data_IF_352092924431
#
_entry.id   IF_352092924431
#
_cell.length_a   1.000
_cell.length_b   1.000
_cell.length_c   1.000
_cell.angle_alpha   90.00
_cell.angle_beta   90.00
_cell.angle_gamma   90.00
#
_symmetry.space_group_name_H-M   'P 1'
#
loop_
_entity.id
_entity.type
_entity.pdbx_description
1 polymer ?
#
# COMPACT_ATOMS: atom_id res chain seq x y z
N UNK A 1 -6.30 8.39 -5.45
CA UNK A 1 -5.15 8.12 -4.16
C UNK A 1 -3.89 7.48 -4.87
N UNK A 2 -2.63 7.82 -3.94
CA UNK A 2 -1.47 7.44 -4.39
C UNK A 2 -1.77 5.37 -3.82
N UNK A 3 -0.79 5.02 -4.76
CA UNK A 3 -0.56 3.65 -4.08
C UNK A 3 -0.28 2.78 -3.06
N UNK A 4 0.88 4.00 -2.33
CA UNK A 4 1.59 3.68 -1.10
C UNK A 4 0.71 4.49 -0.55
N UNK A 5 -0.28 5.01 -0.35
CA UNK A 5 -0.56 5.65 0.65
C UNK A 5 -2.16 5.39 0.96
N UNK A 6 -2.62 4.17 -0.37
CA UNK A 6 -3.36 3.23 0.03
C UNK A 6 -3.38 1.93 0.92
N UNK A 7 -1.74 1.46 0.95
CA UNK A 7 -1.40 0.43 1.57
C UNK A 7 -1.09 0.96 3.29
N UNK A 8 -0.42 2.38 2.85
CA UNK A 8 -0.47 3.03 4.43
C UNK A 8 -1.98 3.04 5.56
N UNK A 9 -2.73 3.64 4.53
CA UNK A 9 -3.97 3.50 5.03
C UNK A 9 -4.48 2.02 5.81
N UNK A 10 -4.21 1.32 4.63
CA UNK A 10 -5.09 -0.48 5.36
C UNK A 10 -4.23 -0.72 6.82
N UNK A 11 -2.82 -0.21 6.28
CA UNK A 11 -1.87 -0.78 7.57
C UNK A 11 -2.72 -0.12 8.79
N UNK A 12 -2.83 1.21 8.68
CA UNK A 12 -2.91 2.07 10.18
C UNK A 12 -4.49 1.90 9.86
N UNK A 13 -5.48 1.20 9.66
CA UNK A 13 -6.73 1.15 9.96
C UNK A 13 -6.82 -0.49 10.91
N UNK A 14 -5.95 -1.07 10.40
CA UNK A 14 -5.75 -2.43 11.19
C UNK A 14 -4.65 -2.22 12.08
N UNK A 15 -4.17 -1.16 12.49
CA UNK A 15 -3.76 -0.82 13.66
C UNK A 15 -1.92 -1.54 13.87
N UNK A 16 -1.56 -1.58 12.47
CA UNK A 16 -0.36 -2.05 12.21
C UNK A 16 0.96 -1.04 12.53
N UNK A 17 0.65 0.23 12.47
CA UNK A 17 1.27 1.65 12.40
C UNK A 17 0.61 2.85 13.20
N UNK A 18 1.12 3.48 13.74
CA UNK A 18 0.15 4.54 14.63
C UNK A 18 0.41 6.25 13.61
N UNK A 19 1.19 6.21 12.50
CA UNK A 19 0.74 7.33 11.60
C UNK A 19 1.14 6.82 10.03
N UNK A 20 0.20 7.82 9.35
CA UNK A 20 0.13 7.34 7.53
C UNK A 20 1.55 7.14 6.66
N UNK A 21 1.98 8.77 7.54
CA UNK A 21 3.34 9.34 6.31
C UNK A 21 4.34 8.18 6.86
N UNK A 22 4.55 7.68 8.22
CA UNK A 22 5.29 6.62 8.28
C UNK A 22 5.12 5.05 7.94
N UNK A 23 3.80 4.88 7.17
CA UNK A 23 3.16 4.09 6.72
C UNK A 23 4.19 3.75 5.48
N UNK A 24 3.72 5.24 4.65
CA UNK A 24 4.10 5.60 2.85
C UNK A 24 5.51 5.34 3.09
N UNK A 25 6.43 5.59 3.98
CA UNK A 25 7.61 5.44 4.17
C UNK A 25 8.39 3.70 4.11
N UNK A 26 7.24 3.11 5.26
CA UNK A 26 8.17 1.99 4.86
C UNK A 26 7.48 1.10 3.69
N UNK A 27 6.26 0.97 2.72
CA UNK A 27 5.87 0.91 1.81
C UNK A 27 7.21 0.91 0.83
N UNK A 28 7.83 2.14 0.55
CA UNK A 28 8.71 2.59 -0.43
C UNK A 28 9.73 1.80 0.03
N UNK A 29 9.96 2.01 1.13
CA UNK A 29 11.65 0.83 1.49
C UNK A 29 11.16 -0.12 1.52
N UNK A 30 9.79 -1.19 1.66
CA UNK A 30 9.85 -2.57 1.32
C UNK A 30 9.48 -2.73 -0.15
N UNK A 31 9.43 -1.93 -0.85
CA UNK A 31 9.54 -1.74 -2.30
C UNK A 31 10.44 -1.74 -3.06
N UNK A 32 11.18 -1.28 -2.62
CA UNK A 32 12.93 -0.88 -3.03
C UNK A 32 13.93 -2.21 -2.55
N UNK A 33 13.64 -3.05 -1.52
CA UNK A 33 13.67 -4.04 -1.16
C UNK A 33 13.34 -5.42 -2.19
N UNK A 34 12.54 -5.34 -2.15
CA UNK A 34 11.89 -6.48 -3.07
C UNK A 34 11.54 -6.51 -4.21
N UNK A 35 11.16 -5.52 -4.58
CA UNK A 35 10.89 -5.01 -6.17
C UNK A 35 12.49 -4.14 -6.56
N UNK A 36 13.48 -4.56 -6.66
CA UNK A 36 15.07 -3.07 -7.14
C UNK A 36 14.93 -3.23 -8.69
N UNK A 37 14.60 -4.04 -9.15
CA UNK A 37 14.46 -3.31 -10.98
C UNK A 37 13.37 -2.56 -10.87
N UNK A 38 12.30 -2.78 -9.95
CA UNK A 38 11.33 -1.67 -9.93
C UNK A 38 11.24 -0.03 -9.72
N UNK A 39 10.68 0.94 -10.10
CA UNK A 39 10.74 2.07 -10.04
C UNK A 39 9.89 2.13 -9.41
N UNK A 40 9.94 2.74 -7.97
CA UNK A 40 8.99 3.38 -6.94
C UNK A 40 8.01 4.67 -7.45
N UNK A 41 8.89 5.32 -8.18
CA UNK A 41 8.15 6.54 -8.79
C UNK A 41 7.27 6.16 -9.69
N UNK A 42 7.39 5.14 -10.54
CA UNK A 42 6.51 4.79 -11.83
C UNK A 42 5.29 3.91 -11.22
N UNK A 43 5.82 3.25 -10.31
CA UNK A 43 4.46 2.06 -9.49
C UNK A 43 3.35 2.75 -9.16
N UNK A 44 3.91 3.93 -7.84
CA UNK A 44 3.18 4.86 -7.46
C UNK A 44 2.17 6.10 -8.16
N UNK A 45 1.63 5.21 -8.80
CA UNK A 45 0.34 5.91 -9.80
C UNK A 45 -0.90 6.14 -8.67
N UNK A 46 -1.34 7.02 -9.49
CA UNK A 46 -2.79 7.60 -8.49
C UNK A 46 -3.96 6.17 -8.81
N UNK A 47 -4.63 5.95 -8.23
CA UNK A 47 -5.72 4.85 -7.99
C UNK A 47 -6.89 5.62 -8.20
N UNK A 48 -7.96 5.24 -8.70
CA UNK A 48 -9.45 5.59 -8.90
C UNK A 48 -10.11 5.41 -7.58
N UNK A 49 -10.77 6.12 -6.99
CA UNK A 49 -11.11 6.04 -5.85
C UNK A 49 -11.62 5.21 -5.52
N UNK A 50 -12.79 4.72 -6.44
CA UNK A 50 -13.29 2.98 -6.59
C UNK A 50 -12.58 1.91 -6.13
N UNK A 51 -11.47 1.87 -7.02
CA UNK A 51 -10.29 0.86 -6.20
C UNK A 51 -10.29 1.04 -5.11
N UNK A 52 -9.56 2.41 -4.52
CA UNK A 52 -9.05 2.72 -2.98
C UNK A 52 -10.50 2.47 -2.41
N UNK A 53 -11.17 2.55 -2.56
CA UNK A 53 -12.63 1.99 -1.35
C UNK A 53 -12.32 1.16 -1.12
N UNK A 54 -12.15 0.36 -2.19
CA UNK A 54 -12.93 -1.53 -2.35
C UNK A 54 -11.54 -1.99 -1.22
N UNK A 55 -10.27 -1.73 -1.80
CA UNK A 55 -9.45 -1.98 -0.79
C UNK A 55 -8.98 -1.89 0.01
N UNK A 56 -9.53 -0.58 0.82
CA UNK A 56 -9.69 0.19 1.75
C UNK A 56 -11.04 -0.51 2.51
N UNK A 57 -11.84 -0.91 2.16
CA UNK A 57 -13.13 -2.04 2.92
C UNK A 57 -12.72 -3.76 3.08
N UNK A 58 -11.59 -3.59 2.29
CA UNK A 58 -11.81 -5.87 2.34
C UNK A 58 -10.43 -5.78 3.35
N UNK A 59 -9.77 -4.55 3.59
CA UNK A 59 -8.75 -4.73 4.67
C UNK A 59 -8.59 -4.08 5.64
N UNK A 60 -10.37 -3.83 6.23
CA UNK A 60 -10.63 -4.01 7.55
C UNK A 60 -11.28 -5.02 8.47
N UNK A 61 -10.34 -5.21 9.55
CA UNK A 61 -10.54 -6.47 9.97
C UNK A 61 -9.41 -7.53 10.07
N UNK A 62 -8.21 -7.19 8.67
CA UNK A 62 -7.79 -8.04 8.79
C UNK A 62 -6.80 -8.03 9.87
N UNK A 63 -5.98 -9.12 10.20
CA UNK A 63 -5.10 -8.89 11.65
C UNK A 63 -3.95 -9.01 10.85
N UNK A 64 -3.17 -9.19 9.52
CA UNK A 64 -1.97 -9.17 8.48
C UNK A 64 -2.02 -8.43 7.28
N UNK A 65 -1.07 -7.91 6.90
CA UNK A 65 -1.69 -6.62 5.72
C UNK A 65 0.42 -7.54 5.15
N UNK A 66 0.10 -7.98 4.07
CA UNK A 66 1.51 -8.39 3.57
C UNK A 66 1.85 -7.35 2.72
N UNK A 67 2.73 -6.13 2.95
CA UNK A 67 2.59 -5.24 2.16
C UNK A 67 3.58 -5.36 0.63
N UNK A 68 4.31 -6.51 0.28
CA UNK A 68 5.05 -6.73 -0.64
C UNK A 68 3.72 -7.72 -1.72
N UNK A 69 3.09 -8.53 -0.93
CA UNK A 69 1.83 -8.83 -1.84
C UNK A 69 0.62 -7.85 -2.87
N UNK A 70 0.18 -7.29 -1.26
CA UNK A 70 0.00 -5.96 -2.15
C UNK A 70 0.29 -4.68 -3.09
N UNK A 71 1.88 -4.67 -2.60
CA UNK A 71 2.38 -3.98 -3.73
C UNK A 71 2.01 -4.69 -5.76
N UNK A 72 2.38 -6.01 -5.70
CA UNK A 72 2.02 -7.07 -6.19
C UNK A 72 0.51 -7.06 -7.08
N UNK A 73 -0.36 -6.96 -6.10
CA UNK A 73 -1.78 -7.34 -6.32
C UNK A 73 -2.13 -5.43 -7.02
N UNK A 74 -1.50 -4.44 -6.73
CA UNK A 74 -1.22 -3.03 -7.25
C UNK A 74 -0.87 -3.25 -8.48
N UNK A 75 0.19 -3.84 -9.01
CA UNK A 75 1.04 -3.77 -10.27
C UNK A 75 0.21 -3.59 -11.19
N UNK A 76 -0.88 -4.49 -11.64
CA UNK A 76 -2.16 -4.73 -12.54
C UNK A 76 -2.92 -3.18 -12.75
N UNK A 77 -2.92 -2.86 -11.81
CA UNK A 77 -4.16 -1.67 -11.55
C UNK A 77 -3.18 -0.33 -12.02
#
# INVERSE_FOLDING_TARGET
MLKSHLIAKCLFQCGMISDIQSGESAVESIFNEYFPDGSFSKWNTQLSDNVAEHFLHISRGSSTIRVDSFIKDLWDL
#
